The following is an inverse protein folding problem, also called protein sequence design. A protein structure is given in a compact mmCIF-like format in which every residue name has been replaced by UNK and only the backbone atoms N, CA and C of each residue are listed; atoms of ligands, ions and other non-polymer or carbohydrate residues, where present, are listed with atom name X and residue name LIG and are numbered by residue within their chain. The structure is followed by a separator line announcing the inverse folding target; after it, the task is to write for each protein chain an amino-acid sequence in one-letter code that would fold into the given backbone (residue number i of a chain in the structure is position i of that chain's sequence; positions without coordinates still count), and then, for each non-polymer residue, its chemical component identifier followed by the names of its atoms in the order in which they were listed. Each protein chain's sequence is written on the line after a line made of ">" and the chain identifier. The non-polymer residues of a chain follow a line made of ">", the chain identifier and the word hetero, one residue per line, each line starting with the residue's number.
data_IF_450161955078
#
_entry.id   IF_450161955078
#
_cell.length_a   1.000
_cell.length_b   1.000
_cell.length_c   1.000
_cell.angle_alpha   90.00
_cell.angle_beta   90.00
_cell.angle_gamma   90.00
#
_symmetry.space_group_name_H-M   'P 1'
#
loop_
_entity.id
_entity.type
_entity.pdbx_description
1 polymer ?
#
# COMPACT_ATOMS: atom_id res chain seq x y z
N UNK A 1 0.08 6.74 -13.90
CA UNK A 1 0.74 5.42 -14.09
C UNK A 1 1.77 5.32 -13.24
N UNK A 2 2.22 4.06 -12.67
CA UNK A 2 3.08 3.86 -11.66
C UNK A 2 4.35 3.40 -12.43
N UNK A 3 5.58 3.78 -11.54
CA UNK A 3 7.07 3.48 -12.53
C UNK A 3 6.91 1.70 -12.56
N UNK A 4 7.56 1.32 -13.46
CA UNK A 4 8.10 0.18 -14.05
C UNK A 4 9.05 -0.39 -13.09
N UNK A 5 8.93 -1.45 -12.33
CA UNK A 5 9.80 -2.40 -11.40
C UNK A 5 10.64 -3.27 -12.72
N UNK A 6 12.01 -3.61 -12.18
CA UNK A 6 12.78 -4.28 -12.84
C UNK A 6 13.44 -4.96 -11.94
N UNK A 7 13.42 -5.92 -12.61
CA UNK A 7 13.93 -7.34 -11.32
C UNK A 7 15.19 -8.28 -12.24
N UNK A 8 16.25 -8.60 -12.01
CA UNK A 8 17.41 -9.36 -12.21
C UNK A 8 16.28 -10.93 -11.74
N UNK A 9 16.76 -11.69 -12.74
CA UNK A 9 16.28 -13.05 -12.80
C UNK A 9 17.22 -14.27 -12.68
N UNK A 10 18.82 -13.36 -12.70
CA UNK A 10 20.47 -13.92 -12.36
C UNK A 10 20.52 -14.49 -11.23
N UNK A 11 19.86 -13.83 -10.48
CA UNK A 11 19.35 -14.41 -8.54
C UNK A 11 18.35 -15.24 -8.89
N UNK A 12 17.52 -15.45 -9.39
CA UNK A 12 16.39 -16.39 -8.99
C UNK A 12 16.25 -17.86 -9.64
N UNK A 13 17.19 -18.02 -10.65
CA UNK A 13 17.41 -19.16 -11.19
C UNK A 13 19.02 -19.55 -11.07
N UNK A 14 19.16 -20.53 -10.55
CA UNK A 14 20.40 -21.14 -10.96
C UNK A 14 21.03 -22.23 -12.16
N UNK A 15 21.24 -21.67 -12.92
CA UNK A 15 22.37 -22.37 -13.99
C UNK A 15 23.17 -23.89 -13.70
N UNK A 16 22.63 -24.70 -14.03
CA UNK A 16 22.79 -26.03 -14.16
C UNK A 16 24.09 -26.48 -14.99
N UNK A 17 24.68 -25.72 -15.47
CA UNK A 17 25.66 -26.15 -16.53
C UNK A 17 26.52 -24.84 -17.47
N UNK A 18 26.75 -23.20 -17.02
CA UNK A 18 27.07 -22.41 -17.10
C UNK A 18 26.61 -22.04 -18.81
N UNK A 19 25.83 -21.83 -19.13
CA UNK A 19 25.20 -21.81 -20.64
C UNK A 19 24.02 -20.66 -20.24
N UNK A 20 23.54 -19.92 -21.45
CA UNK A 20 23.12 -18.71 -21.27
C UNK A 20 21.36 -19.28 -20.83
N UNK A 21 20.68 -19.34 -19.71
CA UNK A 21 19.02 -19.53 -19.68
C UNK A 21 18.41 -18.72 -20.50
N UNK A 22 17.47 -18.97 -21.31
CA UNK A 22 16.48 -17.94 -21.83
C UNK A 22 15.25 -18.05 -21.07
N UNK A 23 14.62 -16.60 -20.56
CA UNK A 23 13.58 -16.45 -19.46
C UNK A 23 12.38 -15.70 -20.31
N UNK A 24 11.01 -16.39 -20.40
CA UNK A 24 10.17 -15.83 -20.54
C UNK A 24 9.44 -15.38 -19.05
N UNK A 25 8.56 -14.65 -19.14
CA UNK A 25 7.39 -14.01 -18.16
C UNK A 25 5.91 -14.07 -18.85
N UNK A 26 4.94 -14.27 -17.89
CA UNK A 26 3.94 -14.39 -18.24
C UNK A 26 2.85 -13.56 -17.07
N UNK A 27 1.98 -12.90 -17.59
CA UNK A 27 0.53 -12.53 -16.61
C UNK A 27 -0.55 -12.91 -16.37
N UNK A 28 -1.20 -13.28 -15.24
CA UNK A 28 -2.39 -13.48 -15.33
C UNK A 28 -3.49 -12.61 -15.78
N UNK A 29 -2.86 -11.16 -15.48
CA UNK A 29 -3.90 -10.18 -16.12
C UNK A 29 -3.23 -8.88 -16.70
N UNK A 30 -3.05 -9.08 -17.66
CA UNK A 30 -2.32 -7.66 -18.42
C UNK A 30 -2.74 -6.34 -18.45
N UNK A 31 -4.21 -5.86 -17.76
CA UNK A 31 -5.05 -5.09 -17.38
C UNK A 31 -4.65 -4.30 -16.15
N UNK A 32 -3.99 -4.89 -15.30
CA UNK A 32 -3.15 -4.75 -13.78
C UNK A 32 -1.83 -4.98 -14.35
N UNK A 33 -1.18 -5.66 -14.83
CA UNK A 33 0.34 -5.37 -14.81
C UNK A 33 0.74 -6.68 -16.23
N UNK A 34 1.64 -5.26 -16.97
CA UNK A 34 2.41 -6.65 -18.07
C UNK A 34 3.86 -6.75 -17.63
N UNK A 35 4.30 -7.32 -17.77
CA UNK A 35 5.81 -8.60 -17.58
C UNK A 35 5.98 -8.56 -19.02
N UNK A 36 7.48 -8.34 -18.91
CA UNK A 36 8.08 -8.21 -20.28
C UNK A 36 9.79 -8.59 -19.95
N UNK A 37 10.34 -9.62 -21.06
CA UNK A 37 11.33 -9.84 -20.34
C UNK A 37 12.25 -9.65 -21.47
N UNK A 38 13.72 -8.89 -20.95
CA UNK A 38 14.68 -8.67 -22.04
C UNK A 38 16.16 -9.38 -21.35
N UNK A 39 16.88 -10.42 -22.26
CA UNK A 39 17.84 -11.15 -21.67
C UNK A 39 17.48 -11.77 -20.15
N UNK A 40 17.73 -11.33 -18.90
CA UNK A 40 18.07 -11.53 -17.53
C UNK A 40 17.01 -10.36 -16.51
N UNK A 41 16.29 -9.86 -17.43
CA UNK A 41 15.71 -8.31 -16.90
C UNK A 41 14.07 -8.72 -17.21
N UNK A 42 13.56 -9.05 -16.36
CA UNK A 42 11.92 -8.71 -15.87
C UNK A 42 11.84 -7.55 -15.60
N UNK A 43 10.74 -6.93 -16.86
CA UNK A 43 10.16 -5.37 -16.39
C UNK A 43 9.00 -5.85 -16.30
N UNK A 44 8.28 -5.19 -14.85
CA UNK A 44 6.81 -5.32 -14.61
C UNK A 44 6.47 -4.02 -14.57
N UNK A 45 5.38 -3.31 -15.96
CA UNK A 45 4.67 -1.93 -15.94
C UNK A 45 3.35 -2.21 -15.86
N UNK A 46 3.23 -1.35 -14.38
CA UNK A 46 1.76 -1.22 -13.79
C UNK A 46 0.16 -0.25 -15.06
N UNK A 47 -0.52 -1.49 -15.18
CA UNK A 47 -1.62 -0.92 -16.28
C UNK A 47 -2.71 -0.63 -15.67
N UNK A 48 -3.25 -1.01 -14.07
CA UNK A 48 -4.29 -0.56 -13.71
C UNK A 48 -4.32 -0.85 -12.19
N UNK A 49 -5.27 -0.66 -11.47
CA UNK A 49 -5.24 -1.33 -10.24
C UNK A 49 -5.59 -2.76 -10.31
N UNK A 50 -5.20 -3.70 -8.95
CA UNK A 50 -5.53 -5.51 -8.81
C UNK A 50 -4.40 -5.64 -8.24
N UNK A 51 -4.62 -6.93 -8.79
CA UNK A 51 -3.30 -8.33 -8.43
C UNK A 51 -3.41 -9.09 -9.47
N UNK A 52 -2.13 -9.29 -9.71
CA UNK A 52 -2.20 -10.37 -10.64
C UNK A 52 -1.09 -11.15 -10.42
N UNK A 53 -1.00 -12.17 -10.96
CA UNK A 53 0.43 -13.41 -11.12
C UNK A 53 1.08 -13.41 -11.88
N UNK A 54 2.49 -13.22 -11.78
CA UNK A 54 3.42 -13.14 -12.45
C UNK A 54 4.03 -14.34 -13.13
N UNK A 55 4.02 -15.63 -13.33
CA UNK A 55 4.70 -16.93 -14.30
C UNK A 55 5.95 -16.42 -14.74
N UNK A 56 7.07 -17.03 -14.08
CA UNK A 56 8.49 -16.50 -15.30
C UNK A 56 8.80 -18.17 -15.04
N UNK A 57 9.47 -18.58 -16.17
CA UNK A 57 10.16 -19.73 -16.85
C UNK A 57 10.85 -19.38 -17.30
N UNK A 58 12.06 -20.27 -16.99
CA UNK A 58 13.81 -20.53 -17.32
C UNK A 58 13.77 -21.27 -18.38
N UNK A 59 14.15 -21.88 -19.11
CA UNK A 59 14.35 -22.48 -20.24
C UNK A 59 16.17 -22.70 -20.28
N UNK A 60 16.72 -23.73 -19.62
CA UNK A 60 17.98 -24.42 -19.82
C UNK A 60 17.86 -25.50 -21.12
N UNK A 61 18.48 -25.60 -22.31
CA UNK A 61 18.65 -26.68 -22.69
C UNK A 61 17.46 -27.26 -23.10
N UNK A 62 16.37 -27.02 -23.11
CA UNK A 62 14.52 -27.66 -23.12
C UNK A 62 14.36 -28.34 -21.27
N UNK A 63 15.31 -28.33 -21.04
CA UNK A 63 14.22 -28.48 -19.14
C UNK A 63 14.10 -27.06 -18.76
N UNK A 64 12.87 -27.19 -18.54
CA UNK A 64 12.08 -25.88 -18.45
C UNK A 64 11.93 -25.53 -16.52
N UNK A 65 11.78 -24.62 -15.74
CA UNK A 65 11.42 -24.51 -14.40
C UNK A 65 10.99 -23.41 -14.39
N UNK A 66 9.51 -23.21 -13.62
CA UNK A 66 9.01 -22.05 -13.57
C UNK A 66 8.93 -21.34 -11.95
N UNK A 67 8.30 -20.02 -12.07
CA UNK A 67 8.00 -19.38 -10.50
C UNK A 67 7.38 -18.74 -10.68
N UNK A 68 6.54 -18.13 -9.57
CA UNK A 68 5.64 -16.99 -9.65
C UNK A 68 5.42 -16.19 -8.57
N UNK A 69 5.60 -15.04 -9.09
CA UNK A 69 5.52 -14.00 -7.87
C UNK A 69 3.66 -12.85 -8.60
N UNK A 70 3.67 -12.69 -6.88
CA UNK A 70 2.05 -12.05 -6.95
C UNK A 70 2.34 -10.49 -6.88
N UNK A 71 1.91 -9.52 -7.65
CA UNK A 71 2.06 -8.26 -7.89
C UNK A 71 0.58 -7.47 -7.82
N UNK A 72 0.66 -6.68 -6.87
CA UNK A 72 -0.01 -6.05 -6.53
C UNK A 72 0.12 -4.36 -6.79
N UNK A 73 -0.69 -4.04 -7.91
CA UNK A 73 -0.77 -3.05 -8.12
C UNK A 73 -1.87 -2.19 -7.12
N UNK A 74 -1.56 -0.77 -6.33
CA UNK A 74 -2.35 -0.19 -5.72
C UNK A 74 -2.61 1.25 -6.76
N UNK A 75 -3.32 2.04 -6.24
CA UNK A 75 -3.56 3.49 -6.62
C UNK A 75 -2.57 4.16 -5.63
N UNK A 76 -2.06 5.01 -6.50
CA UNK A 76 -0.95 6.62 -5.88
C UNK A 76 -2.37 7.14 -4.73
N UNK A 77 -3.82 7.48 -5.36
CA UNK A 77 -4.45 8.12 -5.08
C UNK A 77 -5.51 7.05 -3.67
N UNK A 78 -4.60 6.07 -3.41
CA UNK A 78 -5.67 5.54 -2.67
C UNK A 78 -5.65 6.06 -1.23
N UNK A 79 -6.63 5.98 -0.40
CA UNK A 79 -6.16 6.64 1.00
C UNK A 79 -5.28 5.83 2.11
N UNK A 80 -4.78 6.83 2.86
CA UNK A 80 -3.80 6.84 3.51
C UNK A 80 -3.92 5.81 4.99
N UNK A 81 -5.74 6.27 4.95
CA UNK A 81 -6.34 5.32 6.30
C UNK A 81 -7.67 5.03 5.75
N UNK A 82 -7.54 3.61 6.60
CA UNK A 82 -8.34 2.50 5.64
C UNK A 82 -9.56 2.67 6.25
N UNK A 83 -9.80 2.52 8.08
CA UNK A 83 -10.85 2.32 8.61
C UNK A 83 -10.26 3.69 10.16
N UNK A 84 -11.47 4.40 10.33
CA UNK A 84 -11.38 4.80 11.90
C UNK A 84 -12.20 4.11 12.77
N UNK A 85 -12.31 4.36 14.02
CA UNK A 85 -12.94 3.58 15.12
C UNK A 85 -12.50 3.83 16.03
N UNK A 86 -13.43 3.39 17.71
CA UNK A 86 -14.89 2.92 17.19
C UNK A 86 -15.49 4.48 17.01
N UNK A 87 -16.49 4.18 16.44
CA UNK A 87 -17.49 4.81 16.26
C UNK A 87 -19.00 4.61 16.61
N UNK A 88 -19.55 5.26 17.42
CA UNK A 88 -19.16 6.49 18.64
C UNK A 88 -17.88 6.24 19.02
N UNK A 89 -17.07 7.26 19.55
CA UNK A 89 -16.20 7.26 20.24
C UNK A 89 -16.21 7.76 21.81
N UNK A 90 -15.57 7.05 22.73
CA UNK A 90 -15.63 7.99 24.16
C UNK A 90 -14.20 8.40 24.82
N UNK A 91 -13.23 7.78 24.50
CA UNK A 91 -12.09 8.53 25.10
C UNK A 91 -10.47 8.73 24.18
N UNK A 92 -10.70 8.00 23.50
CA UNK A 92 -10.07 7.58 21.91
C UNK A 92 -10.54 7.21 21.13
N UNK A 93 -10.27 7.54 19.92
CA UNK A 93 -10.14 7.29 18.40
C UNK A 93 -9.03 6.37 17.72
N UNK A 94 -9.30 5.81 16.88
CA UNK A 94 -7.85 4.98 16.41
C UNK A 94 -8.40 4.93 14.77
N UNK A 95 -7.38 4.93 14.15
CA UNK A 95 -7.28 5.05 12.73
C UNK A 95 -6.08 4.20 11.90
N UNK A 96 -6.56 3.14 11.33
CA UNK A 96 -5.84 2.14 10.77
C UNK A 96 -5.32 2.67 9.60
N UNK A 97 -3.90 2.99 9.41
CA UNK A 97 -2.80 3.31 8.39
C UNK A 97 -2.82 2.17 7.39
N UNK A 98 -2.02 2.84 6.30
CA UNK A 98 -1.40 1.90 5.20
C UNK A 98 0.09 1.71 6.33
N UNK A 99 0.58 1.01 5.76
CA UNK A 99 1.70 0.74 6.06
C UNK A 99 3.39 1.01 6.03
N UNK A 100 2.91 2.28 4.95
CA UNK A 100 4.31 3.22 4.20
C UNK A 100 4.01 4.64 4.97
N UNK A 101 2.86 4.57 5.31
CA UNK A 101 2.70 6.01 6.58
C UNK A 101 3.64 6.47 7.59
N UNK A 102 4.39 6.73 7.67
CA UNK A 102 5.06 6.87 8.40
C UNK A 102 4.95 8.14 10.03
N UNK A 103 4.16 8.95 9.59
CA UNK A 103 3.49 10.34 10.38
C UNK A 103 2.36 10.57 9.77
N UNK A 104 1.52 10.84 10.88
CA UNK A 104 0.33 11.36 10.52
C UNK A 104 -0.04 12.91 11.27
N UNK A 105 -0.47 13.97 11.27
CA UNK A 105 -1.25 15.19 11.60
C UNK A 105 -2.42 14.88 11.56
N UNK A 106 -3.37 14.42 13.31
CA UNK A 106 -4.68 13.96 13.51
C UNK A 106 -4.59 15.59 13.91
N UNK A 107 -5.98 16.31 13.12
CA UNK A 107 -6.67 17.31 13.70
C UNK A 107 -8.24 17.44 13.70
N UNK A 108 -8.50 17.89 15.29
CA UNK A 108 -9.96 17.69 15.18
C UNK A 108 -10.64 19.06 15.07
N UNK A 109 -11.88 18.97 14.45
CA UNK A 109 -12.76 20.64 14.42
C UNK A 109 -13.61 20.45 14.86
N UNK A 110 -14.44 21.25 15.11
CA UNK A 110 -16.06 21.26 15.60
C UNK A 110 -16.75 21.39 13.98
N UNK A 111 -17.68 20.96 13.85
CA UNK A 111 -18.74 21.46 12.74
C UNK A 111 -18.49 23.01 12.34
N UNK A 112 -18.06 23.79 12.91
CA UNK A 112 -18.19 25.54 12.66
C UNK A 112 -16.75 25.60 11.87
N UNK A 113 -15.65 24.36 12.29
CA UNK A 113 -14.21 24.47 11.54
C UNK A 113 -13.35 25.06 12.44
N UNK A 114 -13.71 24.77 13.61
CA UNK A 114 -13.04 25.59 14.98
C UNK A 114 -11.90 24.21 15.40
N UNK A 115 -10.95 24.85 15.11
CA UNK A 115 -9.59 23.20 15.55
C UNK A 115 -9.77 23.31 17.46
N UNK A 116 -9.69 22.39 17.54
CA UNK A 116 -9.53 21.17 19.06
C UNK A 116 -8.54 20.71 19.40
N UNK A 117 -8.10 19.65 18.55
CA UNK A 117 -6.70 18.96 18.76
C UNK A 117 -6.22 18.99 17.40
N UNK A 118 -4.68 19.41 17.47
CA UNK A 118 -3.58 19.13 16.45
C UNK A 118 -2.50 18.45 17.07
N UNK A 119 -2.36 17.14 16.92
CA UNK A 119 -1.61 16.32 17.39
C UNK A 119 -0.41 15.74 15.75
N UNK A 120 0.32 15.59 16.43
CA UNK A 120 1.19 14.15 15.47
C UNK A 120 1.61 13.17 15.98
N UNK A 121 0.51 12.67 15.10
CA UNK A 121 1.18 10.22 15.62
C UNK A 121 2.21 9.72 14.49
N UNK A 122 2.54 8.82 15.04
CA UNK A 122 3.38 7.74 14.25
C UNK A 122 2.55 6.95 14.80
N UNK A 123 2.05 5.56 13.33
CA UNK A 123 1.54 4.55 13.83
C UNK A 123 2.67 3.71 14.16
N UNK A 124 1.87 2.78 14.87
CA UNK A 124 2.44 1.70 15.57
C UNK A 124 2.67 0.45 14.19
N UNK A 125 4.06 0.20 14.63
CA UNK A 125 5.15 -0.56 13.46
C UNK A 125 4.34 -2.09 13.03
N UNK A 126 3.84 -2.48 14.36
CA UNK A 126 3.19 -3.91 14.00
C UNK A 126 1.78 -3.68 13.06
N UNK A 127 1.09 -2.65 14.00
CA UNK A 127 -0.73 -2.70 13.65
C UNK A 127 -0.70 -1.78 12.63
N UNK A 128 0.01 -0.81 12.45
CA UNK A 128 -0.36 0.05 11.62
C UNK A 128 -1.53 0.83 12.11
N UNK A 129 -1.64 1.00 13.38
CA UNK A 129 -2.66 2.34 13.90
C UNK A 129 -2.22 3.49 14.67
N UNK A 130 -2.67 4.33 14.35
CA UNK A 130 -2.77 5.40 15.16
C UNK A 130 -3.84 5.46 16.50
N UNK A 131 -3.26 6.04 17.54
CA UNK A 131 -4.18 6.55 18.61
C UNK A 131 -4.56 7.73 19.16
N UNK A 132 -5.71 8.66 18.76
CA UNK A 132 -6.04 10.26 19.49
C UNK A 132 -6.88 10.30 20.58
N UNK A 133 -5.90 10.53 21.27
CA UNK A 133 -7.20 11.08 22.61
C UNK A 133 -7.82 12.19 22.69
N UNK A 134 -9.33 11.69 22.57
CA UNK A 134 -10.45 12.83 23.17
C UNK A 134 -11.47 13.06 23.92
N UNK A 135 -10.55 12.75 25.07
CA UNK A 135 -11.16 12.97 26.91
C UNK A 135 -11.63 14.42 26.69
N UNK A 136 -10.96 15.67 26.04
CA UNK A 136 -10.88 16.65 26.63
C UNK A 136 -12.53 17.30 25.62
N UNK A 137 -12.97 16.14 24.64
CA UNK A 137 -13.85 17.09 23.92
C UNK A 137 -15.18 16.65 24.71
N UNK A 138 -16.43 17.69 24.76
CA UNK A 138 -17.72 17.41 25.00
C UNK A 138 -18.09 16.40 24.06
N UNK A 139 -19.47 15.98 24.59
CA UNK A 139 -20.13 14.75 23.28
C UNK A 139 -20.67 15.75 22.12
N UNK A 140 -20.36 15.58 21.11
CA UNK A 140 -20.81 16.05 20.00
C UNK A 140 -20.65 15.20 18.46
N UNK A 141 -20.56 15.80 17.65
CA UNK A 141 -20.43 15.63 15.97
C UNK A 141 -18.91 16.32 15.84
N UNK A 142 -17.68 15.50 14.94
CA UNK A 142 -16.63 16.68 14.93
C UNK A 142 -16.11 15.60 13.64
N UNK A 143 -15.30 16.61 13.35
CA UNK A 143 -14.47 15.88 12.25
C UNK A 143 -12.89 15.90 12.44
N UNK A 144 -12.46 14.49 12.07
CA UNK A 144 -11.43 14.17 12.03
C UNK A 144 -10.53 14.42 10.33
N UNK A 145 -9.33 15.22 10.51
CA UNK A 145 -8.72 15.57 9.46
C UNK A 145 -7.36 14.30 9.74
N UNK A 146 -7.04 13.41 9.17
CA UNK A 146 -5.49 13.09 8.89
C UNK A 146 -4.92 13.30 7.68
N UNK A 147 -3.97 13.79 7.77
CA UNK A 147 -2.56 14.84 7.14
C UNK A 147 -1.46 13.68 6.80
N UNK A 148 -1.31 13.45 5.92
CA UNK A 148 0.03 12.55 5.59
C UNK A 148 0.82 12.95 4.58
N UNK A 149 2.15 12.53 4.12
CA UNK A 149 2.94 13.12 3.30
C UNK A 149 1.99 13.33 2.05
N UNK A 150 1.70 12.36 1.99
CA UNK A 150 0.44 12.29 0.72
C UNK A 150 -0.96 13.20 0.24
N UNK A 151 -1.66 12.69 1.66
CA UNK A 151 -2.79 12.76 1.20
C UNK A 151 -3.22 13.26 2.45
N UNK A 152 -4.59 13.86 2.27
CA UNK A 152 -5.41 14.32 3.86
C UNK A 152 -6.64 13.71 3.35
N UNK A 153 -7.06 13.02 4.39
CA UNK A 153 -8.25 12.75 4.49
C UNK A 153 -9.40 13.21 5.84
N UNK A 154 -10.79 13.77 5.78
CA UNK A 154 -11.35 13.63 6.00
C UNK A 154 -12.91 12.64 6.83
N UNK A 155 -12.52 12.53 8.01
CA UNK A 155 -13.71 11.58 8.46
C UNK A 155 -14.89 12.38 9.53
N UNK A 156 -16.25 11.91 9.78
CA UNK A 156 -17.07 12.88 10.57
C UNK A 156 -16.87 11.31 11.81
N UNK A 157 -17.11 11.81 13.25
CA UNK A 157 -17.50 10.65 14.39
C UNK A 157 -18.04 11.63 15.15
N UNK A 158 -18.59 11.18 16.12
CA UNK A 158 -19.42 11.38 17.02
C UNK A 158 -18.88 10.88 18.19
N UNK A 159 -18.36 11.54 18.88
CA UNK A 159 -17.79 11.57 20.99
C UNK A 159 -19.27 11.45 21.53
N UNK A 160 -19.28 10.56 22.42
CA UNK A 160 -20.17 9.75 23.84
C UNK A 160 -19.90 10.34 24.97
#
# INVERSE_FOLDING_TARGET
>A
QGEAAQISLANVFKAMGGNEMQFSATTSNESVVKASVKGNMLTLTPAGKGEATITITANDQGKRTSTTITVRVTDKNAPDVHVIYPIPAHSYIKALMRSEVKQVQAIVTSLRGQKLIDEKLTPNAATHEVTLGIDRLAPGTYYLLLKTERLTSKHTFIKK
#
